data_IF_492211230823
#
_entry.id   IF_492211230823
#
_cell.length_a   1.000
_cell.length_b   1.000
_cell.length_c   1.000
_cell.angle_alpha   90.00
_cell.angle_beta   90.00
_cell.angle_gamma   90.00
#
_symmetry.space_group_name_H-M   'P 1'
#
loop_
_entity.id
_entity.type
_entity.pdbx_description
1 polymer ?
#
# COMPACT_ATOMS: atom_id res chain seq x y z
N UNK A 1 -18.45 -5.03 19.14
CA UNK A 1 -17.62 -5.02 20.06
C UNK A 1 -16.81 -4.12 19.52
N UNK A 2 -16.67 -3.37 18.55
CA UNK A 2 -16.26 -2.42 17.57
C UNK A 2 -15.93 -1.14 18.07
N UNK A 3 -16.29 -0.32 19.00
CA UNK A 3 -15.90 1.28 19.50
C UNK A 3 -14.80 1.28 19.92
N UNK A 4 -13.83 1.34 20.04
CA UNK A 4 -12.51 0.92 20.67
C UNK A 4 -11.48 1.37 19.76
N UNK A 5 -11.20 0.53 18.54
CA UNK A 5 -10.60 1.27 17.53
C UNK A 5 -10.58 2.91 16.63
N UNK A 6 -11.79 3.18 17.14
CA UNK A 6 -12.40 4.39 16.16
C UNK A 6 -11.96 5.73 17.04
N UNK A 7 -11.91 5.34 18.46
CA UNK A 7 -10.83 6.49 19.20
C UNK A 7 -9.82 6.42 19.51
N UNK A 8 -8.92 6.17 18.95
CA UNK A 8 -7.46 5.99 19.27
C UNK A 8 -6.98 6.74 17.89
N UNK A 9 -7.80 6.77 16.67
CA UNK A 9 -6.81 7.44 15.53
C UNK A 9 -7.31 9.53 15.58
N UNK A 10 -8.24 9.29 16.54
CA UNK A 10 -9.14 11.00 16.27
C UNK A 10 -7.72 11.73 17.66
N UNK A 11 -7.30 11.13 18.34
CA UNK A 11 -7.13 12.31 19.17
C UNK A 11 -5.49 12.31 18.65
N UNK A 12 -4.93 12.46 17.61
CA UNK A 12 -3.58 12.91 17.16
C UNK A 12 -3.85 14.22 16.28
N UNK A 13 -4.70 14.08 15.53
CA UNK A 13 -5.13 15.39 14.93
C UNK A 13 -5.92 16.90 16.05
N UNK A 14 -5.32 16.77 16.53
CA UNK A 14 -5.68 17.80 17.81
C UNK A 14 -4.61 18.79 17.86
N UNK A 15 -3.26 18.47 18.08
CA UNK A 15 -2.48 19.20 18.30
C UNK A 15 -2.23 20.73 17.99
N UNK A 16 -2.28 20.87 16.40
CA UNK A 16 -1.69 21.61 15.75
C UNK A 16 -2.38 22.87 15.38
N UNK A 17 -3.37 22.61 15.96
CA UNK A 17 -4.59 24.13 15.81
C UNK A 17 -4.71 24.73 17.53
N UNK A 18 -3.62 25.37 17.40
CA UNK A 18 -3.51 27.04 18.02
C UNK A 18 -2.74 27.89 17.78
N UNK A 19 -3.99 28.92 17.17
CA UNK A 19 -3.48 30.59 17.54
C UNK A 19 -5.18 31.03 17.28
N UNK A 20 -5.13 31.87 18.51
CA UNK A 20 -6.14 33.24 18.55
C UNK A 20 -7.35 33.30 17.81
N UNK A 21 -8.52 33.12 18.68
CA UNK A 21 -9.38 33.93 17.88
C UNK A 21 -9.67 35.70 18.81
N UNK A 22 -9.56 36.46 17.55
CA UNK A 22 -10.12 38.21 17.78
C UNK A 22 -11.25 38.32 18.01
N UNK A 23 -12.06 38.71 18.84
CA UNK A 23 -13.84 38.65 18.88
C UNK A 23 -13.99 39.96 17.50
N UNK A 24 -14.82 40.36 17.42
CA UNK A 24 -15.18 41.59 16.28
C UNK A 24 -16.84 41.69 16.21
N UNK A 25 -17.15 41.46 17.15
CA UNK A 25 -19.08 41.84 17.14
C UNK A 25 -19.52 42.95 16.26
N UNK A 26 -20.28 42.34 14.97
CA UNK A 26 -20.94 43.52 13.87
C UNK A 26 -22.06 42.38 13.72
N UNK A 27 -22.98 43.64 14.49
CA UNK A 27 -24.70 43.23 14.39
C UNK A 27 -25.41 44.01 12.33
N UNK A 28 -26.01 43.00 11.79
CA UNK A 28 -26.65 43.42 10.31
C UNK A 28 -27.56 42.03 10.18
N UNK A 29 -28.70 42.66 10.01
CA UNK A 29 -29.77 42.59 10.08
C UNK A 29 -29.56 41.43 8.30
N UNK A 30 -31.11 40.69 8.13
CA UNK A 30 -30.99 39.50 7.05
C UNK A 30 -31.49 40.12 5.89
N UNK A 31 -30.51 39.87 4.89
CA UNK A 31 -30.99 40.08 3.22
C UNK A 31 -31.47 38.53 2.86
N UNK A 32 -32.55 38.07 2.60
CA UNK A 32 -33.02 37.03 1.89
C UNK A 32 -32.58 37.12 0.55
N UNK A 33 -31.27 36.37 0.04
CA UNK A 33 -31.04 36.01 -1.19
C UNK A 33 -30.49 34.43 -1.67
N UNK A 34 -31.59 34.07 -2.08
CA UNK A 34 -30.31 32.83 -3.27
C UNK A 34 -30.74 31.13 -2.08
N UNK A 35 -31.99 30.50 -2.28
CA UNK A 35 -31.90 29.36 -2.82
C UNK A 35 -31.06 29.08 -4.15
N UNK A 36 -29.48 28.83 -3.34
CA UNK A 36 -28.80 28.52 -4.33
C UNK A 36 -28.87 27.20 -4.52
N UNK A 37 -30.01 26.15 -5.39
CA UNK A 37 -29.99 24.92 -5.58
C UNK A 37 -28.49 24.36 -5.16
N UNK A 38 -28.08 23.71 -4.45
CA UNK A 38 -26.99 22.80 -4.04
C UNK A 38 -27.18 21.57 -5.19
N UNK A 39 -26.84 21.59 -6.43
CA UNK A 39 -26.62 20.65 -7.89
C UNK A 39 -25.97 19.48 -6.57
N UNK A 40 -26.90 18.41 -6.57
CA UNK A 40 -26.40 17.19 -6.30
C UNK A 40 -25.15 17.14 -7.29
N UNK A 41 -23.50 16.82 -6.36
CA UNK A 41 -22.54 16.83 -6.24
C UNK A 41 -22.67 15.25 -7.36
N UNK A 42 -22.82 14.96 -8.66
CA UNK A 42 -22.83 14.38 -8.85
C UNK A 42 -21.65 13.04 -8.47
N UNK A 43 -21.89 11.90 -7.91
CA UNK A 43 -21.41 10.65 -7.58
C UNK A 43 -20.26 10.24 -8.17
N UNK A 44 -18.98 10.29 -7.68
CA UNK A 44 -17.89 9.80 -8.26
C UNK A 44 -17.93 8.04 -8.59
N UNK A 45 -18.20 8.17 -9.99
CA UNK A 45 -18.59 6.56 -10.67
C UNK A 45 -17.16 5.41 -10.22
N UNK A 46 -17.48 4.71 -9.76
CA UNK A 46 -16.56 3.52 -9.41
C UNK A 46 -16.01 3.59 -10.42
N UNK A 47 -14.29 2.84 -10.10
CA UNK A 47 -13.05 2.93 -11.23
C UNK A 47 -13.74 1.80 -12.70
N UNK A 48 -14.62 0.50 -12.47
CA UNK A 48 -14.79 -0.35 -13.11
C UNK A 48 -15.95 0.58 -14.56
N UNK A 49 -16.90 1.79 -13.54
CA UNK A 49 -17.44 2.20 -14.80
C UNK A 49 -16.85 3.62 -15.25
N UNK A 50 -15.90 3.70 -14.81
CA UNK A 50 -15.40 5.06 -15.30
C UNK A 50 -14.16 4.61 -16.60
N UNK A 51 -14.61 5.23 -17.72
CA UNK A 51 -13.11 5.02 -19.11
C UNK A 51 -12.02 5.97 -18.61
N UNK A 52 -11.97 6.41 -17.75
CA UNK A 52 -10.58 7.10 -17.52
C UNK A 52 -9.68 5.84 -17.11
N UNK A 53 -10.33 4.71 -16.42
CA UNK A 53 -9.22 3.93 -16.29
C UNK A 53 -8.95 2.40 -17.19
N UNK A 54 -9.06 2.78 -17.80
CA UNK A 54 -9.25 1.86 -19.21
C UNK A 54 -8.30 2.29 -20.42
N UNK A 55 -7.27 1.92 -20.99
CA UNK A 55 -7.03 2.33 -22.49
C UNK A 55 -7.75 1.75 -23.40
N UNK A 56 -7.90 2.75 -24.10
CA UNK A 56 -8.51 2.78 -25.49
C UNK A 56 -7.95 3.11 -26.66
N UNK A 57 -6.88 3.06 -26.49
CA UNK A 57 -5.95 3.90 -27.54
C UNK A 57 -5.74 2.70 -29.06
N UNK A 58 -5.32 2.80 -29.86
CA UNK A 58 -5.28 2.02 -30.88
C UNK A 58 -3.58 1.47 -31.08
N UNK A 59 -3.21 2.11 -30.30
CA UNK A 59 -1.34 1.84 -30.32
C UNK A 59 -1.17 0.60 -29.42
N UNK A 60 -0.84 -0.78 -29.75
CA UNK A 60 -0.56 -1.64 -28.41
C UNK A 60 0.51 -1.49 -27.30
N UNK A 61 0.05 -1.83 -26.27
CA UNK A 61 0.08 -1.43 -24.41
C UNK A 61 1.96 -1.76 -25.14
N UNK A 62 2.37 -2.62 -25.12
CA UNK A 62 3.98 -3.45 -25.34
C UNK A 62 4.44 -2.15 -26.21
N UNK A 63 3.90 -1.06 -26.88
CA UNK A 63 4.86 -0.21 -27.81
C UNK A 63 4.98 1.08 -27.26
N UNK A 64 4.72 1.09 -25.73
CA UNK A 64 4.61 1.89 -24.78
C UNK A 64 6.18 1.57 -23.85
N UNK A 65 6.28 3.20 -23.82
CA UNK A 65 7.66 2.82 -22.46
C UNK A 65 7.21 2.47 -21.22
N UNK A 66 7.55 1.67 -20.17
CA UNK A 66 6.85 1.68 -19.16
C UNK A 66 7.13 3.04 -18.23
N UNK A 67 6.08 3.24 -17.65
CA UNK A 67 5.53 4.97 -16.90
C UNK A 67 4.99 5.90 -18.05
N UNK A 68 5.07 4.93 -19.16
CA UNK A 68 4.27 6.53 -20.44
C UNK A 68 2.96 6.40 -19.78
N UNK A 69 2.76 8.04 -19.86
CA UNK A 69 1.69 8.87 -19.47
C UNK A 69 0.61 8.55 -20.75
N UNK A 70 -0.60 8.04 -20.60
CA UNK A 70 -1.52 7.52 -21.64
C UNK A 70 -2.81 8.08 -21.17
N UNK A 71 -3.12 8.76 -20.47
CA UNK A 71 -4.67 10.04 -20.03
C UNK A 71 -4.27 10.53 -18.98
N UNK A 72 -4.57 11.62 -18.45
CA UNK A 72 -4.80 12.68 -17.56
C UNK A 72 -6.20 13.18 -17.33
N UNK A 73 -6.38 13.44 -16.32
CA UNK A 73 -7.47 14.02 -15.48
C UNK A 73 -6.92 15.20 -14.56
N UNK A 74 -7.66 16.19 -14.13
CA UNK A 74 -7.44 17.02 -13.04
C UNK A 74 -8.96 16.67 -11.66
N UNK A 75 -8.40 16.35 -10.75
CA UNK A 75 -9.11 15.89 -10.05
C UNK A 75 -8.99 16.60 -8.64
N UNK A 76 -9.96 16.47 -7.12
CA UNK A 76 -9.77 17.36 -6.02
C UNK A 76 -9.34 16.08 -5.46
N UNK A 77 -8.33 16.27 -4.19
CA UNK A 77 -7.66 14.78 -3.15
C UNK A 77 -8.25 15.76 -1.95
N UNK A 78 -8.63 15.12 -1.12
CA UNK A 78 -9.58 15.00 0.47
C UNK A 78 -10.65 14.38 0.36
N UNK A 79 -11.00 14.40 1.63
CA UNK A 79 -11.92 13.65 2.16
C UNK A 79 -13.50 14.40 2.93
N UNK A 80 -14.14 15.04 2.24
CA UNK A 80 -15.04 16.12 2.40
C UNK A 80 -15.36 16.14 4.15
N UNK A 81 -16.20 14.63 3.97
CA UNK A 81 -17.16 14.23 5.42
C UNK A 81 -16.14 14.07 6.56
N UNK A 82 -14.74 14.36 6.09
CA UNK A 82 -14.02 14.49 7.77
C UNK A 82 -13.93 16.36 7.50
N UNK A 83 -14.31 16.78 7.29
CA UNK A 83 -13.73 18.37 7.40
C UNK A 83 -12.35 18.96 6.88
N UNK A 84 -11.99 18.06 5.88
CA UNK A 84 -10.78 18.00 5.42
C UNK A 84 -10.53 18.96 4.14
N UNK A 85 -9.63 20.12 3.96
CA UNK A 85 -9.62 21.18 2.78
C UNK A 85 -9.68 19.80 1.78
N UNK A 86 -10.13 20.28 0.34
CA UNK A 86 -9.82 19.78 -1.00
C UNK A 86 -8.36 20.04 -1.58
N UNK A 87 -7.56 19.75 -2.09
CA UNK A 87 -6.58 20.25 -2.90
C UNK A 87 -6.81 19.93 -4.27
N UNK A 88 -6.23 20.77 -5.33
CA UNK A 88 -6.06 20.20 -6.65
C UNK A 88 -4.81 19.08 -6.50
N UNK A 89 -5.39 18.04 -7.71
CA UNK A 89 -4.43 16.95 -7.92
C UNK A 89 -4.77 16.49 -9.47
N UNK A 90 -3.78 15.63 -9.81
CA UNK A 90 -4.26 14.75 -11.09
C UNK A 90 -3.91 13.84 -11.13
N UNK A 91 -4.79 13.28 -12.04
CA UNK A 91 -4.51 11.63 -11.88
C UNK A 91 -4.11 11.20 -13.52
N UNK A 92 -3.27 10.20 -13.58
CA UNK A 92 -2.49 9.60 -14.77
C UNK A 92 -2.61 8.60 -14.78
N UNK A 93 -3.37 7.95 -15.43
CA UNK A 93 -3.35 6.57 -16.37
C UNK A 93 -2.08 6.47 -17.21
N UNK A 94 -0.79 5.54 -16.42
CA UNK A 94 -0.08 4.63 -16.86
C UNK A 94 0.29 3.57 -17.62
N UNK A 95 1.38 3.29 -18.41
CA UNK A 95 1.46 2.25 -18.73
C UNK A 95 2.67 1.20 -17.72
N UNK A 96 2.23 0.11 -17.44
CA UNK A 96 2.75 -0.65 -16.49
C UNK A 96 2.94 -2.15 -17.01
N UNK A 97 2.90 -3.28 -16.20
CA UNK A 97 3.02 -4.37 -16.17
C UNK A 97 1.94 -5.34 -14.98
N UNK A 98 1.59 -6.05 -15.47
CA UNK A 98 1.11 -7.13 -14.51
C UNK A 98 2.16 -8.23 -13.83
N UNK A 99 1.52 -8.99 -12.87
CA UNK A 99 2.09 -9.95 -12.42
C UNK A 99 3.04 -10.86 -13.05
N UNK A 100 2.17 -11.67 -13.92
CA UNK A 100 2.51 -12.14 -15.30
C UNK A 100 3.77 -11.46 -16.62
N UNK A 101 3.95 -10.36 -16.02
CA UNK A 101 4.72 -9.29 -16.96
C UNK A 101 4.23 -8.84 -18.34
N UNK A 102 2.41 -9.19 -18.26
CA UNK A 102 2.34 -8.46 -19.57
C UNK A 102 1.77 -7.25 -19.45
N UNK A 103 2.04 -6.41 -20.44
CA UNK A 103 1.64 -5.06 -20.44
C UNK A 103 0.11 -4.57 -19.95
N UNK A 104 -0.15 -3.99 -19.45
CA UNK A 104 -0.79 -3.21 -18.44
C UNK A 104 -0.72 -2.05 -17.71
N UNK A 105 -2.17 -1.70 -17.11
CA UNK A 105 -2.11 0.06 -17.34
C UNK A 105 -2.43 0.04 -15.67
N UNK A 106 -2.37 1.35 -15.11
CA UNK A 106 -2.82 1.76 -13.67
C UNK A 106 -3.41 3.24 -13.62
N UNK A 107 -3.50 3.43 -12.23
CA UNK A 107 -3.49 4.75 -12.02
C UNK A 107 -2.53 5.64 -11.34
N UNK A 108 -2.17 6.90 -10.99
CA UNK A 108 -1.63 7.32 -10.23
C UNK A 108 -1.98 8.78 -9.63
N UNK A 109 -2.16 9.17 -8.85
CA UNK A 109 -3.09 10.26 -8.21
C UNK A 109 -1.15 11.04 -7.53
N UNK A 110 -1.26 12.30 -8.41
CA UNK A 110 -0.18 13.32 -8.42
C UNK A 110 -0.53 14.56 -7.45
N UNK A 111 -0.27 14.88 -6.32
CA UNK A 111 -0.55 15.89 -5.57
C UNK A 111 0.44 17.25 -5.72
N UNK A 112 0.69 18.51 -5.78
CA UNK A 112 1.53 18.94 -6.23
C UNK A 112 1.97 20.02 -4.27
N UNK A 113 3.43 20.42 -4.65
CA UNK A 113 3.29 20.59 -3.06
C UNK A 113 2.32 21.77 -2.80
N UNK A 114 1.96 22.50 -1.84
CA UNK A 114 1.30 23.18 -1.01
C UNK A 114 1.56 23.99 0.10
N UNK A 115 2.72 23.54 0.20
CA UNK A 115 4.26 24.47 1.19
C UNK A 115 5.13 25.06 0.20
N UNK A 116 5.99 25.40 0.82
CA UNK A 116 7.73 25.41 -0.14
C UNK A 116 7.96 24.56 -1.30
N UNK A 117 8.17 25.05 -2.64
CA UNK A 117 8.08 24.02 -3.44
C UNK A 117 9.92 23.47 -3.55
N UNK A 118 10.33 22.26 -3.83
CA UNK A 118 11.32 21.72 -4.54
C UNK A 118 11.72 20.60 -3.30
N UNK A 119 11.14 20.13 -2.55
CA UNK A 119 11.78 19.17 -1.53
C UNK A 119 12.24 17.88 -2.17
N UNK A 120 11.36 17.14 -3.27
CA UNK A 120 11.36 16.56 -3.43
C UNK A 120 10.35 15.50 -4.50
N UNK A 121 10.12 14.42 -4.59
CA UNK A 121 9.23 13.38 -5.14
C UNK A 121 8.91 12.15 -3.87
N UNK A 122 8.12 12.33 -3.46
CA UNK A 122 7.73 11.35 -2.47
C UNK A 122 6.34 10.33 -3.00
N UNK A 123 6.93 9.41 -3.53
CA UNK A 123 5.51 7.83 -3.85
C UNK A 123 5.45 7.41 -2.14
N UNK A 124 3.75 8.29 -2.01
CA UNK A 124 2.81 7.44 -0.92
C UNK A 124 2.48 5.76 -1.20
N UNK A 125 2.47 4.99 -0.51
CA UNK A 125 2.17 3.68 -1.19
C UNK A 125 1.30 3.39 -0.06
N UNK A 126 -0.57 3.49 0.11
CA UNK A 126 -1.27 3.57 0.38
C UNK A 126 -1.68 2.17 1.02
N UNK A 127 -1.59 1.88 2.01
CA UNK A 127 -2.46 0.31 2.85
C UNK A 127 -3.86 0.09 2.30
N UNK A 128 -4.79 0.19 1.39
CA UNK A 128 -5.23 0.11 1.01
C UNK A 128 -6.35 -1.36 1.20
N UNK A 129 -5.16 -2.08 0.48
CA UNK A 129 -5.07 -3.39 1.13
C UNK A 129 -6.41 -4.16 0.49
N UNK A 130 -7.01 -3.94 -1.37
CA UNK A 130 -8.03 -4.62 -1.48
C UNK A 130 -8.60 -5.53 -3.04
N UNK A 131 -9.71 -5.79 -2.74
CA UNK A 131 -10.74 -6.72 -4.11
C UNK A 131 -11.42 -6.46 -4.44
N UNK A 132 -12.12 -5.23 -3.98
CA UNK A 132 -12.85 -4.29 -5.00
C UNK A 132 -11.97 -3.16 -5.43
N UNK A 133 -12.30 -1.93 -6.10
CA UNK A 133 -11.69 -1.26 -7.18
C UNK A 133 -12.58 0.23 -6.37
N UNK A 134 -13.86 0.17 -5.63
CA UNK A 134 -13.60 1.08 -4.83
C UNK A 134 -13.28 1.74 -3.27
N UNK A 135 -11.76 0.61 -3.64
CA UNK A 135 -11.15 0.84 -2.34
C UNK A 135 -9.72 1.62 -3.05
N UNK A 136 -9.96 1.91 -3.95
CA UNK A 136 -8.61 2.39 -4.88
C UNK A 136 -8.34 3.48 -4.45
N UNK A 137 -6.98 3.98 -3.99
CA UNK A 137 -6.52 5.58 -3.54
C UNK A 137 -6.60 6.00 -4.82
N UNK A 138 -6.84 6.30 -5.97
CA UNK A 138 -7.45 7.24 -6.84
C UNK A 138 -9.03 7.55 -6.76
N UNK A 139 -9.71 6.79 -6.56
CA UNK A 139 -11.10 6.66 -5.95
C UNK A 139 -11.40 7.42 -4.71
N UNK A 140 -10.78 6.81 -3.56
CA UNK A 140 -11.17 6.83 -2.27
C UNK A 140 -10.65 8.28 -2.08
N UNK A 141 -8.95 9.06 -2.45
CA UNK A 141 -8.90 10.09 -1.72
C UNK A 141 -9.31 11.10 -2.60
N UNK A 142 -9.94 10.88 -4.33
CA UNK A 142 -11.21 12.10 -4.37
C UNK A 142 -12.37 12.50 -3.58
N UNK A 143 -13.02 11.57 -2.50
CA UNK A 143 -13.59 11.22 -1.69
C UNK A 143 -14.85 10.02 -2.20
N UNK A 144 -14.44 9.41 -2.95
CA UNK A 144 -15.27 8.22 -3.39
C UNK A 144 -15.43 7.16 -2.38
N UNK A 145 -16.84 6.95 -1.42
CA UNK A 145 -17.24 6.06 -0.42
C UNK A 145 -16.75 4.22 -0.64
N UNK A 146 -15.51 4.36 0.24
CA UNK A 146 -15.39 3.01 0.03
C UNK A 146 -16.02 2.32 0.87
N UNK A 147 -16.93 2.70 1.44
CA UNK A 147 -17.64 1.81 2.65
C UNK A 147 -17.46 2.08 3.43
N UNK A 148 -18.40 2.20 5.36
CA UNK A 148 -18.46 2.74 6.51
C UNK A 148 -17.53 2.02 7.07
N UNK A 149 -16.59 0.62 6.73
CA UNK A 149 -15.64 -0.18 7.22
C UNK A 149 -13.99 0.53 6.99
N UNK A 150 -13.79 1.45 5.36
CA UNK A 150 -12.66 1.71 5.23
C UNK A 150 -12.63 3.40 5.15
N UNK A 151 -13.70 4.07 5.71
CA UNK A 151 -13.86 5.71 5.59
C UNK A 151 -12.88 6.30 6.53
N UNK A 152 -12.35 5.58 7.77
CA UNK A 152 -11.50 6.20 8.28
C UNK A 152 -9.89 5.87 7.72
N UNK A 153 -9.76 4.77 7.15
CA UNK A 153 -8.47 4.67 6.86
C UNK A 153 -8.01 5.61 5.36
N UNK A 154 -9.15 5.75 4.67
CA UNK A 154 -9.48 7.44 3.50
C UNK A 154 -8.94 8.29 4.36
N UNK A 155 -9.63 8.79 5.47
CA UNK A 155 -9.33 9.92 5.82
C UNK A 155 -7.98 10.03 6.79
N UNK A 156 -7.20 8.92 7.19
CA UNK A 156 -6.01 8.91 7.70
C UNK A 156 -4.90 9.05 6.53
N UNK A 157 -5.15 8.30 4.94
CA UNK A 157 -4.41 8.25 3.88
C UNK A 157 -4.38 9.50 3.39
N UNK A 158 -5.75 10.37 3.60
CA UNK A 158 -5.63 11.92 2.91
C UNK A 158 -4.75 13.04 3.63
N UNK A 159 -5.05 12.74 5.14
CA UNK A 159 -4.21 13.67 5.94
C UNK A 159 -2.92 13.18 5.99
N UNK A 160 -2.29 11.94 5.82
CA UNK A 160 -0.53 11.93 5.23
C UNK A 160 -0.52 12.41 4.12
N UNK A 161 -0.81 12.59 2.96
CA UNK A 161 -0.46 13.18 1.65
C UNK A 161 -0.83 14.30 1.66
N UNK A 162 -1.69 15.20 2.42
CA UNK A 162 -1.54 16.59 2.64
C UNK A 162 -0.77 16.98 3.60
N UNK A 163 0.15 16.57 4.67
CA UNK A 163 0.96 16.22 5.06
C UNK A 163 2.12 16.48 4.28
N UNK A 164 2.32 15.41 3.76
CA UNK A 164 4.08 15.65 2.83
C UNK A 164 3.51 16.61 1.42
N UNK A 165 2.48 16.64 1.40
CA UNK A 165 2.68 18.13 0.32
C UNK A 165 2.14 19.69 0.78
N UNK A 166 2.19 19.52 2.14
CA UNK A 166 2.52 21.13 2.80
C UNK A 166 3.88 20.86 3.13
N UNK A 167 4.87 19.55 3.35
CA UNK A 167 6.21 20.02 3.89
C UNK A 167 6.55 20.27 2.27
N UNK A 168 6.54 20.36 1.45
CA UNK A 168 7.04 20.70 0.20
C UNK A 168 7.21 19.89 -0.66
N UNK A 169 7.00 18.39 -0.71
CA UNK A 169 7.15 17.54 -1.44
C UNK A 169 5.79 17.12 -3.15
N UNK A 170 6.19 16.96 -4.14
CA UNK A 170 5.69 16.37 -4.74
C UNK A 170 4.92 14.81 -4.39
N UNK A 171 3.80 14.51 -4.28
CA UNK A 171 3.27 13.11 -3.83
C UNK A 171 2.53 12.41 -4.66
N UNK A 172 3.01 11.33 -5.45
CA UNK A 172 2.72 10.33 -6.70
C UNK A 172 1.84 9.02 -5.24
N UNK A 173 0.39 8.74 -5.93
CA UNK A 173 -0.13 7.92 -4.86
C UNK A 173 -0.74 6.91 -5.82
N UNK A 174 0.22 5.89 -6.15
CA UNK A 174 -0.01 4.93 -7.23
C UNK A 174 -1.45 3.69 -6.74
N UNK A 175 -2.29 3.39 -7.86
CA UNK A 175 -3.34 2.09 -7.53
C UNK A 175 -2.34 1.10 -7.88
N UNK A 176 -1.06 0.86 -6.87
CA UNK A 176 -0.29 -0.49 -7.05
C UNK A 176 -0.70 -1.55 -7.00
N UNK A 177 -1.95 -1.82 -6.97
CA UNK A 177 -2.41 -3.58 -6.86
C UNK A 177 -3.14 -3.71 -8.46
N UNK A 178 -3.21 -2.61 -9.42
CA UNK A 178 -3.34 -2.56 -10.29
C UNK A 178 -4.80 -2.65 -10.81
N UNK A 179 -5.21 -2.72 -12.12
CA UNK A 179 -6.79 -2.33 -12.37
C UNK A 179 -7.50 -3.96 -12.19
N UNK A 180 -6.76 -4.91 -12.05
CA UNK A 180 -6.82 -6.34 -11.46
C UNK A 180 -6.89 -6.87 -10.07
N UNK A 181 -6.61 -5.88 -9.18
CA UNK A 181 -6.63 -6.15 -7.78
C UNK A 181 -5.72 -7.38 -7.32
N UNK A 182 -4.36 -7.39 -7.69
CA UNK A 182 -3.65 -8.35 -7.65
C UNK A 182 -2.78 -8.17 -6.05
N UNK A 183 -3.54 -7.77 -4.89
CA UNK A 183 -3.01 -7.72 -3.72
C UNK A 183 -2.06 -8.46 -3.26
N UNK A 184 -1.24 -8.42 -2.68
CA UNK A 184 -0.06 -9.47 -2.50
C UNK A 184 1.03 -9.58 -3.23
N UNK A 185 0.69 -9.17 -4.21
CA UNK A 185 1.46 -9.73 -6.03
C UNK A 185 2.57 -8.30 -5.56
N UNK A 186 3.63 -9.04 -5.19
CA UNK A 186 4.37 -7.61 -5.01
C UNK A 186 5.64 -7.44 -6.06
N UNK A 187 6.06 -8.09 -7.07
CA UNK A 187 6.47 -7.49 -7.82
C UNK A 187 5.90 -6.72 -8.81
N UNK A 188 4.09 -6.62 -9.10
CA UNK A 188 3.73 -5.95 -9.91
C UNK A 188 3.49 -4.80 -8.99
N UNK A 189 3.51 -4.88 -7.38
CA UNK A 189 3.41 -3.38 -6.88
C UNK A 189 4.67 -2.74 -6.87
N UNK A 190 5.26 -3.57 -7.05
CA UNK A 190 6.86 -2.77 -6.82
C UNK A 190 7.07 -2.10 -8.27
N UNK A 191 6.64 -2.81 -9.91
CA UNK A 191 6.63 -2.38 -10.95
C UNK A 191 5.85 -1.20 -10.91
N UNK A 192 4.22 -1.49 -10.35
CA UNK A 192 3.59 -0.46 -10.58
C UNK A 192 4.07 1.18 -10.07
N UNK A 193 4.82 1.36 -8.69
CA UNK A 193 5.37 2.08 -8.62
C UNK A 193 6.57 2.93 -9.09
N UNK A 194 7.45 2.05 -9.55
CA UNK A 194 8.66 2.55 -10.21
C UNK A 194 7.88 3.24 -11.32
N UNK A 195 6.67 2.57 -12.00
CA UNK A 195 6.35 3.40 -13.54
C UNK A 195 5.42 4.34 -13.31
N UNK A 196 5.37 4.41 -12.11
CA UNK A 196 4.26 5.87 -11.46
C UNK A 196 5.17 6.90 -10.98
N UNK A 197 6.66 6.33 -10.65
CA UNK A 197 7.76 7.46 -10.70
C UNK A 197 7.71 7.97 -11.90
N UNK A 198 7.82 7.27 -12.92
CA UNK A 198 8.60 7.80 -13.94
C UNK A 198 7.00 8.50 -14.97
N UNK A 199 5.79 7.77 -14.64
CA UNK A 199 4.65 9.13 -15.09
C UNK A 199 4.90 10.22 -14.77
N UNK A 200 4.81 10.51 -13.05
CA UNK A 200 4.83 11.69 -12.64
C UNK A 200 5.91 12.70 -12.56
N UNK A 201 7.31 12.01 -12.71
CA UNK A 201 8.45 12.66 -13.61
C UNK A 201 7.92 13.51 -14.76
N UNK A 202 7.76 12.87 -15.46
CA UNK A 202 7.48 12.60 -16.93
C UNK A 202 6.29 13.94 -17.15
N UNK A 203 5.39 14.03 -16.31
CA UNK A 203 4.12 14.85 -16.03
C UNK A 203 4.64 16.08 -15.25
N UNK A 204 5.01 16.22 -14.52
CA UNK A 204 5.76 17.47 -13.66
C UNK A 204 6.77 17.82 -14.57
N UNK A 205 7.72 17.54 -15.57
CA UNK A 205 8.85 17.89 -16.22
C UNK A 205 9.83 17.46 -15.21
N UNK A 206 9.99 17.08 -13.61
CA UNK A 206 10.92 16.94 -13.12
C UNK A 206 12.22 16.76 -13.67
N UNK A 207 13.65 17.00 -13.36
CA UNK A 207 14.87 16.23 -13.83
C UNK A 207 15.28 15.19 -13.62
N UNK A 208 16.09 13.98 -14.26
CA UNK A 208 16.08 12.53 -14.06
C UNK A 208 16.96 12.56 -12.47
N UNK A 209 17.43 13.45 -12.21
CA UNK A 209 18.07 13.55 -10.87
C UNK A 209 17.61 13.81 -9.53
N UNK A 210 16.20 14.06 -9.89
CA UNK A 210 14.87 14.19 -9.07
C UNK A 210 14.95 13.09 -7.70
N UNK A 211 15.48 13.86 -6.21
CA UNK A 211 15.25 13.04 -5.47
C UNK A 211 14.15 11.84 -5.08
N UNK A 212 13.93 11.28 -5.06
CA UNK A 212 12.61 10.31 -5.07
C UNK A 212 12.77 10.00 -3.65
N UNK A 213 11.71 9.90 -2.51
CA UNK A 213 11.46 8.85 -1.41
C UNK A 213 10.36 8.16 -1.44
N UNK A 214 10.55 6.50 -1.13
CA UNK A 214 9.44 5.70 -0.54
C UNK A 214 8.86 5.50 0.98
N UNK A 215 7.59 6.02 0.43
CA UNK A 215 6.86 5.78 1.99
C UNK A 215 5.81 4.38 1.96
N UNK A 216 5.89 3.89 2.69
CA UNK A 216 4.91 2.65 2.70
C UNK A 216 4.83 2.08 4.37
N UNK A 217 3.49 1.40 4.26
CA UNK A 217 3.16 1.12 5.79
C UNK A 217 2.20 -0.26 5.49
N UNK A 218 1.85 -1.30 6.02
CA UNK A 218 1.35 -2.54 5.70
C UNK A 218 1.43 -3.02 4.45
N UNK A 219 -0.17 -2.82 3.90
CA UNK A 219 -0.03 -3.21 2.11
C UNK A 219 0.79 -1.91 1.75
N UNK A 220 1.21 -1.19 1.62
CA UNK A 220 1.65 0.06 0.62
C UNK A 220 3.84 -0.35 1.32
N UNK A 221 3.92 -0.99 2.22
CA UNK A 221 4.97 -1.91 2.60
C UNK A 221 5.54 -2.81 1.58
N UNK A 222 4.71 -3.69 1.30
CA UNK A 222 4.69 -4.55 0.21
C UNK A 222 5.25 -3.98 -1.12
N UNK A 223 4.57 -3.09 -1.66
CA UNK A 223 4.99 -2.00 -2.98
C UNK A 223 6.43 -1.13 -2.65
N UNK A 224 6.83 -1.16 -1.62
CA UNK A 224 8.13 0.08 -1.36
C UNK A 224 9.18 -0.98 -1.18
N UNK A 225 9.02 -2.21 -0.85
CA UNK A 225 10.07 -3.42 -0.33
C UNK A 225 10.04 -3.67 -1.60
N UNK A 226 9.38 -3.70 -2.63
CA UNK A 226 9.29 -4.45 -3.92
C UNK A 226 9.92 -3.35 -5.06
N UNK A 227 9.77 -2.23 -4.81
CA UNK A 227 10.05 -1.70 -5.71
C UNK A 227 11.66 -1.14 -5.19
N UNK A 228 11.97 -1.23 -4.10
CA UNK A 228 13.12 -1.10 -3.54
C UNK A 228 14.55 -2.08 -4.01
N UNK A 229 13.78 -3.31 -3.83
CA UNK A 229 14.53 -4.55 -4.41
C UNK A 229 14.44 -4.87 -6.10
N UNK A 230 13.54 -4.37 -6.59
CA UNK A 230 13.70 -4.28 -8.72
C UNK A 230 14.01 -2.96 -8.73
N UNK A 231 14.23 -2.27 -8.07
CA UNK A 231 15.11 -0.73 -8.80
C UNK A 231 15.72 -0.84 -9.67
N UNK A 232 17.55 -1.39 -9.18
CA UNK A 232 18.47 -1.86 -9.79
C UNK A 232 18.65 -2.01 -10.85
N UNK A 233 17.56 -3.24 -11.32
CA UNK A 233 17.70 -3.75 -12.73
C UNK A 233 16.42 -3.03 -13.27
N UNK A 234 15.42 -2.96 -12.71
CA UNK A 234 13.89 -1.91 -13.79
C UNK A 234 13.93 -0.54 -13.52
N UNK A 235 14.43 0.18 -13.43
CA UNK A 235 14.46 1.52 -12.69
C UNK A 235 15.95 2.17 -12.76
N UNK A 236 16.82 1.60 -13.12
CA UNK A 236 18.30 2.31 -12.24
C UNK A 236 18.55 3.92 -13.22
N UNK A 237 17.57 4.33 -13.75
CA UNK A 237 17.36 5.96 -13.86
C UNK A 237 16.82 6.81 -13.10
N UNK A 238 16.20 6.24 -11.67
CA UNK A 238 15.21 6.72 -10.82
C UNK A 238 16.33 7.01 -9.40
N UNK A 239 16.59 8.16 -9.34
CA UNK A 239 17.47 8.88 -7.98
C UNK A 239 16.63 8.60 -6.45
N UNK A 240 16.47 7.06 -6.23
CA UNK A 240 15.32 7.03 -4.97
C UNK A 240 16.71 7.09 -3.74
N UNK A 241 16.44 8.07 -3.20
CA UNK A 241 17.57 8.18 -2.14
C UNK A 241 16.88 7.97 -0.68
N UNK A 242 16.12 6.99 -0.35
CA UNK A 242 15.75 6.45 0.64
C UNK A 242 14.26 6.02 0.56
N UNK A 243 14.11 4.78 1.51
CA UNK A 243 12.64 4.04 1.82
C UNK A 243 12.13 3.65 3.10
N UNK A 244 11.05 4.29 3.32
CA UNK A 244 10.40 3.86 4.66
C UNK A 244 9.70 2.87 4.45
N UNK A 245 9.64 1.88 5.34
CA UNK A 245 9.05 0.63 5.17
C UNK A 245 8.33 0.03 6.46
N UNK A 246 7.12 -0.22 7.05
CA UNK A 246 6.55 -0.42 8.05
C UNK A 246 5.87 -1.33 8.13
N UNK A 247 5.40 -2.60 9.24
CA UNK A 247 4.65 -3.89 8.72
C UNK A 247 4.41 -4.32 8.14
N UNK A 248 5.76 -5.00 7.72
CA UNK A 248 5.95 -5.61 6.32
C UNK A 248 5.95 -7.38 5.77
N UNK A 249 5.33 -7.60 5.27
CA UNK A 249 4.93 -9.04 5.46
C UNK A 249 6.22 -9.37 4.41
N UNK A 250 7.26 -10.09 4.99
CA UNK A 250 8.26 -10.22 3.96
C UNK A 250 7.95 -11.70 3.50
N UNK A 251 7.36 -12.96 4.61
CA UNK A 251 7.29 -14.60 4.02
C UNK A 251 5.43 -14.39 4.18
N UNK A 252 5.23 -14.60 3.21
CA UNK A 252 3.97 -14.79 3.21
C UNK A 252 3.12 -15.61 3.93
N UNK A 253 3.84 -17.34 4.11
CA UNK A 253 3.88 -18.02 4.67
C UNK A 253 4.13 -18.35 6.32
N UNK A 254 4.76 -17.66 6.22
CA UNK A 254 5.04 -17.01 7.76
C UNK A 254 3.71 -16.12 8.60
N UNK A 255 3.31 -15.53 7.63
CA UNK A 255 2.41 -14.09 8.26
C UNK A 255 0.80 -15.11 7.89
N UNK A 256 0.58 -15.98 6.84
CA UNK A 256 -0.46 -16.70 6.77
C UNK A 256 -0.84 -17.80 7.90
N UNK A 257 0.29 -18.29 8.64
CA UNK A 257 0.72 -19.13 9.69
C UNK A 257 0.05 -18.78 10.92
N UNK A 258 1.00 -17.35 10.95
CA UNK A 258 0.58 -16.69 12.30
C UNK A 258 -0.74 -16.08 12.25
N UNK A 259 -1.61 -15.49 11.47
CA UNK A 259 -2.80 -15.12 11.33
C UNK A 259 -3.96 -16.75 11.55
N UNK A 260 -3.81 -17.24 10.96
CA UNK A 260 -4.70 -19.03 10.70
C UNK A 260 -5.37 -19.35 12.42
N UNK A 261 -6.76 -18.90 12.18
CA UNK A 261 -7.41 -19.04 12.99
C UNK A 261 -7.70 -18.04 14.55
N UNK A 262 -6.71 -17.01 14.00
CA UNK A 262 -7.01 -15.38 15.10
C UNK A 262 -8.20 -14.67 15.08
N UNK A 263 -8.71 -14.24 15.83
CA UNK A 263 -9.75 -13.48 15.97
C UNK A 263 -10.17 -12.31 15.13
N UNK A 264 -9.22 -11.13 15.18
CA UNK A 264 -8.66 -10.32 14.03
C UNK A 264 -8.45 -10.26 12.67
N UNK A 265 -7.94 -11.04 12.06
CA UNK A 265 -6.59 -11.09 11.20
C UNK A 265 -7.15 -12.44 10.32
N UNK A 266 -7.41 -12.96 10.74
CA UNK A 266 -7.86 -14.92 9.86
C UNK A 266 -8.87 -13.95 8.69
N UNK A 267 -9.45 -13.31 8.71
CA UNK A 267 -10.16 -12.51 7.53
C UNK A 267 -9.51 -12.56 6.08
N UNK A 268 -8.15 -12.05 6.29
CA UNK A 268 -7.33 -11.64 5.04
C UNK A 268 -6.67 -12.61 5.12
N UNK A 269 -7.09 -14.54 5.14
CA UNK A 269 -6.73 -15.50 4.50
C UNK A 269 -7.97 -15.75 3.48
N UNK A 270 -8.97 -15.60 3.23
CA UNK A 270 -9.60 -16.26 2.12
C UNK A 270 -9.30 -14.73 0.90
N UNK A 271 -9.04 -13.34 1.22
CA UNK A 271 -8.79 -12.47 0.69
C UNK A 271 -7.29 -12.56 -0.29
N UNK A 272 -6.43 -13.09 0.19
CA UNK A 272 -4.97 -13.96 -0.02
C UNK A 272 -4.92 -14.53 -0.99
N UNK A 273 -5.87 -15.50 -0.53
CA UNK A 273 -6.61 -16.96 -1.57
C UNK A 273 -6.84 -16.18 -3.19
N UNK A 274 -8.25 -15.37 -2.87
CA UNK A 274 -8.72 -14.54 -3.95
C UNK A 274 -7.07 -14.32 -5.13
N UNK A 275 -6.61 -13.09 -4.82
CA UNK A 275 -5.35 -12.65 -4.97
C UNK A 275 -4.38 -13.17 -5.30
N UNK A 276 -4.16 -14.19 -5.08
CA UNK A 276 -3.13 -15.33 -5.43
C UNK A 276 -4.17 -15.67 -6.71
N UNK A 277 -5.02 -16.60 -6.96
CA UNK A 277 -6.20 -16.72 -7.95
C UNK A 277 -5.86 -15.50 -9.20
N UNK A 278 -5.86 -14.19 -9.00
CA UNK A 278 -6.07 -13.92 -10.00
C UNK A 278 -4.61 -13.40 -10.45
N UNK A 279 -3.76 -13.04 -9.63
CA UNK A 279 -1.98 -12.63 -9.94
C UNK A 279 -1.93 -13.82 -10.76
N UNK A 280 -1.94 -15.01 -10.31
CA UNK A 280 -1.02 -15.93 -10.76
C UNK A 280 -1.93 -16.97 -11.57
N UNK A 281 -3.20 -16.61 -11.87
CA UNK A 281 -4.09 -17.81 -12.62
C UNK A 281 -3.83 -19.27 -12.35
N UNK A 282 -4.21 -18.95 -10.64
CA UNK A 282 -4.51 -20.39 -9.91
C UNK A 282 -5.82 -20.15 -10.10
N UNK A 283 -6.52 -21.52 -10.70
CA UNK A 283 -8.31 -21.57 -10.35
C UNK A 283 -8.51 -22.44 -9.11
N UNK A 284 -9.02 -21.05 -8.40
CA UNK A 284 -9.44 -21.74 -6.45
C UNK A 284 -10.39 -22.59 -6.64
N UNK A 285 -11.48 -22.69 -7.62
CA UNK A 285 -12.81 -23.39 -7.63
C UNK A 285 -12.29 -24.85 -7.65
N UNK A 286 -10.84 -25.68 -7.97
CA UNK A 286 -10.48 -26.63 -7.59
C UNK A 286 -9.71 -27.10 -6.45
N UNK A 287 -9.74 -26.00 -5.71
CA UNK A 287 -9.32 -26.42 -4.56
C UNK A 287 -9.88 -26.17 -3.21
N UNK A 288 -11.02 -25.12 -3.23
CA UNK A 288 -12.03 -24.75 -2.21
C UNK A 288 -13.22 -25.42 -1.88
N UNK A 289 -13.03 -25.72 -0.34
CA UNK A 289 -14.65 -26.40 0.01
C UNK A 289 -16.07 -25.85 -0.45
N UNK A 290 -16.98 -26.43 -0.57
CA UNK A 290 -18.02 -25.58 -0.84
C UNK A 290 -17.72 -23.97 0.42
N UNK A 291 -17.57 -24.81 1.75
CA UNK A 291 -17.78 -23.27 2.15
C UNK A 291 -16.71 -22.27 2.06
N UNK A 292 -15.40 -22.95 1.56
CA UNK A 292 -14.05 -21.53 1.45
C UNK A 292 -15.04 -20.99 -0.22
N UNK A 293 -15.56 -21.41 -0.88
CA UNK A 293 -16.27 -20.92 -2.11
C UNK A 293 -17.49 -20.01 -1.78
N UNK A 294 -18.18 -20.12 -0.67
CA UNK A 294 -19.12 -19.15 -0.06
C UNK A 294 -18.25 -17.86 0.40
N UNK A 295 -17.20 -17.88 1.07
CA UNK A 295 -16.13 -17.12 2.07
C UNK A 295 -15.67 -16.24 0.86
N UNK A 296 -14.90 -16.90 -0.22
CA UNK A 296 -14.49 -15.98 -1.44
C UNK A 296 -15.66 -15.77 -1.91
N UNK A 297 -16.53 -15.59 -2.35
CA UNK A 297 -17.46 -14.61 -2.60
C UNK A 297 -17.96 -13.38 -2.25
N UNK A 298 -17.43 -14.00 -0.55
CA UNK A 298 -18.20 -12.71 0.11
C UNK A 298 -17.05 -11.48 0.19
N UNK A 299 -16.00 -12.39 0.16
CA UNK A 299 -14.86 -11.08 0.42
C UNK A 299 -14.09 -10.80 -1.30
N UNK A 300 -14.36 -11.14 -2.22
CA UNK A 300 -13.57 -11.15 -3.72
C UNK A 300 -13.58 -9.93 -4.62
N UNK A 301 -14.66 -8.88 -3.70
CA UNK A 301 -15.16 -7.54 -3.74
C UNK A 301 -14.81 -6.05 -2.77
N UNK A 302 -14.35 -6.61 -1.79
CA UNK A 302 -14.37 -6.13 -0.20
C UNK A 302 -12.92 -5.33 -0.39
N UNK A 303 -13.18 -4.38 0.52
CA UNK A 303 -12.06 -3.69 1.00
C UNK A 303 -11.91 -4.56 2.18
N UNK A 304 -10.20 -4.05 2.73
CA UNK A 304 -9.68 -4.47 3.87
C UNK A 304 -10.87 -4.82 5.66
N UNK A 305 -11.30 -3.50 5.60
CA UNK A 305 -12.82 -3.56 6.66
C UNK A 305 -13.39 -4.61 6.57
N UNK A 306 -14.07 -5.04 5.04
CA UNK A 306 -14.78 -6.05 4.77
C UNK A 306 -14.29 -7.52 5.40
N UNK A 307 -13.28 -7.91 5.35
CA UNK A 307 -12.54 -9.07 5.63
C UNK A 307 -12.24 -9.18 6.85
N UNK A 308 -11.43 -8.03 7.28
CA UNK A 308 -10.59 -8.47 8.37
C UNK A 308 -11.62 -8.16 9.49
N UNK A 309 -11.58 -8.78 10.72
CA UNK A 309 -12.09 -9.23 11.86
C UNK A 309 -13.84 -9.50 11.73
N UNK A 310 -13.91 -9.86 10.60
CA UNK A 310 -15.26 -10.47 9.98
C UNK A 310 -15.08 -12.23 9.93
N UNK A 311 -14.20 -12.35 9.95
CA UNK A 311 -14.27 -14.09 10.11
C UNK A 311 -13.48 -14.33 11.74
N UNK A 312 -13.99 -14.24 12.58
CA UNK A 312 -12.85 -14.71 13.98
C UNK A 312 -12.80 -15.87 14.12
N UNK A 313 -11.38 -16.96 14.02
CA UNK A 313 -10.52 -17.99 14.54
C UNK A 313 -11.12 -18.95 13.48
N UNK A 314 -11.39 -18.01 11.85
CA UNK A 314 -11.38 -18.93 10.73
C UNK A 314 -9.94 -19.62 10.70
N UNK A 315 -10.09 -20.58 10.07
CA UNK A 315 -8.75 -21.62 9.86
C UNK A 315 -8.87 -21.68 8.18
N UNK A 316 -7.53 -21.69 7.64
CA UNK A 316 -7.77 -22.03 5.92
C UNK A 316 -8.15 -23.60 5.55
N UNK A 317 -8.08 -24.36 6.94
CA UNK A 317 -8.26 -25.55 6.85
C UNK A 317 -9.82 -25.73 5.97
N UNK A 318 -10.35 -24.86 6.54
CA UNK A 318 -11.87 -24.81 6.37
C UNK A 318 -12.70 -24.56 5.12
N UNK A 319 -11.82 -23.15 4.52
CA UNK A 319 -11.64 -23.17 3.22
C UNK A 319 -11.28 -24.28 1.97
N UNK A 320 -10.41 -24.92 2.51
CA UNK A 320 -10.02 -25.75 1.54
C UNK A 320 -10.34 -27.42 1.73
N UNK A 321 -10.21 -28.16 0.51
CA UNK A 321 -11.39 -29.83 0.41
C UNK A 321 -9.99 -30.20 0.75
N UNK A 322 -10.97 -31.49 1.67
CA UNK A 322 -10.17 -32.19 2.66
C UNK A 322 -8.29 -32.36 2.23
N UNK A 323 -8.39 -32.83 0.98
CA UNK A 323 -6.92 -33.02 0.42
C UNK A 323 -6.04 -32.20 0.15
N UNK A 324 -6.19 -31.07 0.19
CA UNK A 324 -5.97 -29.63 0.03
C UNK A 324 -5.62 -28.72 1.22
N UNK A 325 -5.99 -29.18 2.56
CA UNK A 325 -6.47 -28.52 3.69
C UNK A 325 -4.60 -28.39 3.98
N UNK A 326 -3.63 -28.64 3.70
CA UNK A 326 -2.17 -28.21 3.72
C UNK A 326 -1.72 -27.58 2.81
N UNK A 327 -2.64 -26.63 2.27
CA UNK A 327 -2.39 -25.59 1.11
C UNK A 327 -0.61 -25.33 0.61
N UNK A 328 -0.20 -24.96 1.84
CA UNK A 328 1.22 -24.59 1.82
C UNK A 328 2.11 -25.66 1.02
N UNK A 329 1.29 -26.77 1.58
CA UNK A 329 2.30 -28.24 0.62
C UNK A 329 1.45 -28.81 -0.91
N UNK A 330 0.65 -27.90 -0.86
CA UNK A 330 0.39 -27.86 -2.59
C UNK A 330 1.23 -27.32 -3.60
N UNK A 331 1.65 -27.78 -4.71
CA UNK A 331 2.58 -27.19 -5.57
C UNK A 331 2.53 -26.02 -6.14
N UNK A 332 1.09 -25.73 -6.88
CA UNK A 332 0.41 -24.49 -7.06
C UNK A 332 0.87 -23.07 -5.80
N UNK A 333 0.34 -23.27 -4.40
CA UNK A 333 0.63 -22.12 -3.94
C UNK A 333 2.09 -22.20 -3.56
N UNK A 334 2.81 -23.47 -2.94
CA UNK A 334 4.25 -23.18 -2.34
C UNK A 334 4.83 -22.84 -3.78
N UNK A 335 4.83 -22.85 -4.92
CA UNK A 335 5.36 -22.03 -5.89
C UNK A 335 5.29 -20.73 -5.87
N UNK A 336 4.04 -20.39 -5.67
CA UNK A 336 3.74 -18.80 -5.70
C UNK A 336 4.28 -17.99 -4.29
N UNK A 337 4.12 -18.39 -3.25
CA UNK A 337 4.35 -17.98 -2.26
C UNK A 337 5.46 -17.38 -2.08
N UNK A 338 6.67 -18.91 -2.29
CA UNK A 338 8.18 -18.15 -2.59
C UNK A 338 8.48 -17.74 -3.55
N UNK A 339 7.51 -16.91 -4.64
CA UNK A 339 7.76 -15.90 -5.67
C UNK A 339 7.93 -14.92 -4.80
N UNK A 340 6.80 -14.39 -3.65
CA UNK A 340 6.57 -13.68 -3.03
C UNK A 340 7.70 -13.54 -1.50
N UNK A 341 8.45 -13.99 -1.63
CA UNK A 341 9.12 -13.99 -0.25
C UNK A 341 10.17 -12.76 -0.62
N UNK A 342 10.44 -11.60 0.10
CA UNK A 342 11.37 -10.92 -0.38
C UNK A 342 12.51 -10.89 0.03
N UNK A 343 13.40 -9.97 -0.62
CA UNK A 343 14.69 -10.21 -0.69
C UNK A 343 15.40 -11.68 -1.09
N UNK A 344 14.81 -12.12 -2.13
CA UNK A 344 15.08 -13.68 -2.85
C UNK A 344 14.90 -12.94 -4.52
N UNK A 345 15.14 -12.20 -4.91
CA UNK A 345 15.38 -11.87 -6.49
C UNK A 345 16.79 -11.60 -6.45
N UNK A 346 17.39 -11.49 -7.77
CA UNK A 346 18.85 -11.28 -7.98
C UNK A 346 19.27 -9.84 -7.75
N UNK A 347 18.15 -8.84 -7.05
CA UNK A 347 18.39 -7.33 -7.03
C UNK A 347 18.26 -7.52 -5.21
N UNK A 348 19.09 -6.00 -4.94
CA UNK A 348 18.71 -5.61 -3.35
C UNK A 348 18.45 -4.28 -3.56
N UNK A 349 18.08 -3.45 -2.10
CA UNK A 349 17.57 -2.09 -1.99
C UNK A 349 19.38 -1.21 -2.84
N UNK A 350 19.62 -0.18 -3.09
CA UNK A 350 20.77 0.13 -3.32
C UNK A 350 20.51 1.83 -2.40
N UNK A 351 19.48 2.39 -1.86
CA UNK A 351 19.51 3.12 -1.13
C UNK A 351 18.82 2.81 0.32
N UNK A 352 19.33 3.76 1.52
CA UNK A 352 19.25 3.69 2.57
C UNK A 352 17.91 3.07 2.83
N UNK A 353 17.06 2.45 4.04
CA UNK A 353 16.28 2.04 4.70
C UNK A 353 15.86 2.13 6.04
N UNK A 354 14.86 2.52 6.18
CA UNK A 354 14.39 2.52 7.31
C UNK A 354 13.00 1.59 7.30
N UNK A 355 13.18 0.73 8.28
CA UNK A 355 12.58 -1.02 8.57
C UNK A 355 12.02 -0.65 9.88
N UNK A 356 10.61 -1.12 9.92
CA UNK A 356 9.63 -1.06 11.27
C UNK A 356 8.41 -2.23 11.70
N UNK A 357 8.40 -2.53 12.32
CA UNK A 357 7.67 -3.39 13.01
C UNK A 357 6.69 -3.40 14.48
N UNK A 358 5.74 -3.52 14.89
CA UNK A 358 5.23 -3.51 15.65
C UNK A 358 5.92 -5.07 16.66
N UNK A 359 5.92 -5.30 17.85
CA UNK A 359 5.76 -6.55 18.97
C UNK A 359 5.09 -6.52 19.92
N UNK A 360 3.87 -7.23 19.96
CA UNK A 360 2.55 -7.43 20.46
C UNK A 360 2.49 -8.71 21.35
N UNK A 361 2.92 -9.78 20.94
CA UNK A 361 2.63 -10.79 21.40
C UNK A 361 3.95 -11.79 21.64
N UNK A 362 4.85 -11.70 21.30
CA UNK A 362 6.15 -12.19 20.98
C UNK A 362 6.28 -12.87 20.23
N UNK A 363 5.39 -12.72 18.69
CA UNK A 363 5.80 -12.94 17.39
C UNK A 363 6.01 -12.06 16.22
N UNK A 364 5.25 -10.82 16.49
CA UNK A 364 5.07 -9.71 16.03
C UNK A 364 4.21 -8.91 16.76
N UNK A 365 2.86 -8.23 15.74
CA UNK A 365 2.06 -7.15 15.61
C UNK A 365 0.74 -7.47 15.32
N UNK A 366 0.62 -9.34 15.49
CA UNK A 366 -0.67 -9.54 15.14
C UNK A 366 -0.88 -9.90 13.90
N UNK A 367 -0.20 -9.57 12.97
CA UNK A 367 -0.22 -9.71 11.64
C UNK A 367 1.25 -10.20 10.81
N UNK A 368 2.27 -9.39 11.54
CA UNK A 368 3.46 -8.96 10.73
C UNK A 368 4.49 -9.99 11.66
N UNK A 369 5.54 -11.21 11.37
CA UNK A 369 6.31 -12.17 12.40
C UNK A 369 7.03 -10.45 12.12
N UNK A 370 7.51 -10.34 13.11
CA UNK A 370 9.10 -9.28 13.53
C UNK A 370 9.99 -10.24 13.21
N UNK A 371 10.36 -11.59 13.84
CA UNK A 371 11.70 -12.29 13.40
C UNK A 371 12.11 -12.20 11.51
N UNK A 372 11.01 -11.84 10.87
CA UNK A 372 10.66 -12.08 9.18
C UNK A 372 11.41 -10.66 8.74
N UNK A 373 10.96 -9.41 9.20
CA UNK A 373 11.17 -8.22 9.15
C UNK A 373 12.74 -7.74 9.89
N UNK A 374 13.03 -8.49 10.55
CA UNK A 374 14.50 -8.57 11.17
C UNK A 374 15.21 -9.35 10.38
N UNK A 375 14.91 -10.56 9.71
CA UNK A 375 15.84 -11.17 8.93
C UNK A 375 16.05 -10.49 7.76
N UNK A 376 15.12 -10.02 7.23
CA UNK A 376 15.04 -9.04 5.70
C UNK A 376 16.14 -7.60 5.85
N UNK A 377 15.73 -7.21 7.30
CA UNK A 377 16.94 -6.19 7.41
C UNK A 377 18.32 -6.79 7.46
N UNK A 378 18.61 -7.60 8.59
CA UNK A 378 19.91 -8.32 8.71
C UNK A 378 20.85 -8.46 7.25
N UNK A 379 19.89 -9.27 6.46
CA UNK A 379 20.24 -10.07 4.89
C UNK A 379 20.29 -8.61 3.95
N UNK A 380 19.75 -7.62 4.05
CA UNK A 380 19.95 -5.75 3.33
C UNK A 380 21.31 -5.58 3.96
N UNK A 381 21.41 -5.69 5.26
CA UNK A 381 22.56 -4.94 5.81
C UNK A 381 24.04 -5.96 5.63
N UNK A 382 24.04 -7.08 5.15
CA UNK A 382 25.07 -8.00 4.86
C UNK A 382 25.12 -7.60 3.49
N UNK A 383 24.03 -7.02 2.60
CA UNK A 383 24.79 -6.91 1.17
C UNK A 383 24.91 -5.39 1.03
N UNK A 384 25.25 -4.82 2.00
CA UNK A 384 25.80 -3.67 1.94
C UNK A 384 24.93 -2.27 1.96
N UNK A 385 23.65 -2.50 2.55
CA UNK A 385 22.58 -1.59 2.23
C UNK A 385 22.60 -1.02 3.71
N UNK A 386 22.26 0.07 4.21
CA UNK A 386 22.39 1.04 5.17
C UNK A 386 21.00 0.94 5.98
N UNK A 387 20.53 -0.01 6.87
CA UNK A 387 19.41 0.33 7.52
C UNK A 387 19.06 0.75 8.71
N UNK A 388 17.94 1.16 9.12
CA UNK A 388 17.69 1.62 10.12
C UNK A 388 16.79 0.71 10.48
N UNK A 389 16.62 -0.31 11.50
CA UNK A 389 15.74 -1.16 12.21
C UNK A 389 15.04 -0.90 13.65
N UNK A 390 13.60 -0.53 13.50
CA UNK A 390 13.12 -0.82 14.53
C UNK A 390 12.04 -1.25 14.93
N UNK A 391 11.79 -1.98 16.23
CA UNK A 391 10.95 -2.63 16.43
C UNK A 391 9.85 -1.73 17.79
N UNK A 392 8.58 -1.72 17.18
CA UNK A 392 7.94 -0.86 18.81
C UNK A 392 7.16 -2.31 20.01
N UNK A 393 7.56 -2.07 20.44
CA UNK A 393 7.67 -2.76 21.60
C UNK A 393 6.10 -2.57 22.50
N UNK A 394 5.53 -3.78 22.43
CA UNK A 394 4.18 -3.57 22.94
C UNK A 394 2.92 -2.98 21.71
N UNK A 395 3.61 -3.04 20.45
CA UNK A 395 2.69 -2.11 19.90
C UNK A 395 1.66 -3.67 18.69
N UNK A 396 0.95 -3.26 18.87
CA UNK A 396 0.13 -4.35 17.70
C UNK A 396 -0.17 -3.32 16.38
N UNK A 397 -0.58 -4.02 15.30
CA UNK A 397 -0.48 -3.46 13.92
C UNK A 397 -0.61 -1.93 13.53
N UNK A 398 -2.09 -1.85 14.40
CA UNK A 398 -2.40 -0.23 14.03
C UNK A 398 -1.65 0.70 14.98
N UNK A 399 -1.08 0.37 16.22
CA UNK A 399 -0.24 0.97 16.99
C UNK A 399 1.02 1.30 16.52
N UNK A 400 1.65 0.39 16.12
CA UNK A 400 2.79 0.19 14.95
C UNK A 400 2.69 1.22 14.08
N UNK A 401 2.00 1.39 13.43
CA UNK A 401 1.49 2.57 12.15
C UNK A 401 1.66 4.02 12.37
N UNK A 402 1.06 3.79 13.58
CA UNK A 402 0.90 5.40 14.57
C UNK A 402 2.38 5.52 15.01
N UNK A 403 2.96 4.75 15.59
CA UNK A 403 4.38 5.04 15.94
C UNK A 403 5.32 5.44 14.86
N UNK A 404 5.12 5.09 13.17
CA UNK A 404 5.82 4.54 12.03
C UNK A 404 6.25 5.93 11.41
N UNK A 405 4.86 6.59 11.19
CA UNK A 405 4.33 7.76 10.49
C UNK A 405 5.57 9.28 10.66
N UNK A 406 5.23 9.46 11.90
CA UNK A 406 6.41 10.52 12.11
C UNK A 406 7.53 10.67 11.96
N UNK A 407 8.10 8.79 12.85
CA UNK A 407 9.72 8.56 12.09
C UNK A 407 9.74 8.38 10.93
N UNK A 408 9.04 8.23 9.96
CA UNK A 408 9.10 7.77 8.72
C UNK A 408 9.41 9.05 7.67
N UNK A 409 8.39 10.02 8.09
CA UNK A 409 8.19 11.84 7.59
C UNK A 409 9.85 12.09 7.69
N UNK A 410 10.25 12.27 8.96
CA UNK A 410 11.76 12.58 9.94
C UNK A 410 13.04 11.63 8.89
N UNK A 411 12.78 10.72 8.79
CA UNK A 411 13.38 9.79 8.00
C UNK A 411 14.00 10.04 6.51
N UNK A 412 12.94 10.53 5.41
CA UNK A 412 12.85 10.53 4.37
C UNK A 412 13.53 12.17 4.50
N UNK A 413 12.43 13.12 4.84
CA UNK A 413 13.40 15.13 5.49
C UNK A 413 14.87 14.71 5.64
N UNK A 414 15.04 13.64 6.17
CA UNK A 414 16.98 13.74 6.21
C UNK A 414 17.60 13.20 4.95
N UNK A 415 16.80 12.44 4.01
CA UNK A 415 17.23 11.78 3.38
C UNK A 415 17.44 12.76 1.91
N UNK A 416 16.49 13.57 1.93
CA UNK A 416 15.67 14.47 1.10
C UNK A 416 17.34 15.55 1.59
N UNK A 417 17.27 15.78 2.65
CA UNK A 417 18.12 16.78 2.85
C UNK A 417 20.08 16.38 2.57
N UNK A 418 19.81 15.36 2.60
CA UNK A 418 21.59 14.33 2.06
C UNK A 418 21.98 14.19 3.57
N UNK A 419 21.63 14.03 4.24
CA UNK A 419 21.80 13.83 5.79
C UNK A 419 22.29 12.12 5.92
N UNK A 420 23.63 11.44 5.68
CA UNK A 420 23.91 10.16 6.13
C UNK A 420 22.69 9.84 6.70
N UNK A 421 22.59 8.00 6.99
CA UNK A 421 21.70 7.21 7.86
C UNK A 421 22.62 6.48 8.86
N UNK A 422 22.22 6.73 10.37
CA UNK A 422 22.46 6.66 11.11
C UNK A 422 22.19 4.98 11.26
N UNK A 423 22.81 4.21 10.34
CA UNK A 423 22.38 2.54 10.44
C UNK A 423 22.19 1.93 11.90
N UNK A 424 21.26 0.81 12.19
CA UNK A 424 22.15 -0.22 13.21
C UNK A 424 22.11 -1.73 12.82
N UNK A 425 23.04 -1.64 11.79
CA UNK A 425 23.34 -3.06 11.11
C UNK A 425 23.96 -3.24 12.27
N UNK A 426 24.84 -3.41 13.17
CA UNK A 426 25.62 -4.22 14.12
C UNK A 426 24.73 -4.86 14.89
N UNK A 427 23.69 -4.13 15.08
CA UNK A 427 22.81 -4.54 16.49
C UNK A 427 21.60 -5.68 16.26
N UNK A 428 21.33 -5.71 14.81
CA UNK A 428 20.35 -6.63 13.67
C UNK A 428 20.91 -7.71 14.00
N UNK A 429 19.35 -9.15 14.49
CA UNK A 429 19.86 -9.94 14.86
C UNK A 429 19.15 -10.90 13.11
N UNK A 430 19.94 -12.15 13.39
CA UNK A 430 19.94 -12.79 12.14
C UNK A 430 18.03 -13.02 11.86
N UNK A 431 17.23 -13.09 12.79
CA UNK A 431 15.81 -13.11 12.48
C UNK A 431 15.93 -14.66 12.46
N UNK A 432 14.71 -15.04 11.68
CA UNK A 432 13.79 -16.08 11.04
C UNK A 432 14.80 -16.74 9.62
N UNK A 433 14.61 -17.93 9.44
CA UNK A 433 15.23 -18.73 8.42
C UNK A 433 13.82 -18.50 7.12
N UNK A 434 14.20 -16.81 6.07
CA UNK A 434 13.83 -16.63 4.71
C UNK A 434 13.77 -17.73 4.08
N UNK A 435 13.99 -18.86 3.94
CA UNK A 435 13.81 -20.17 2.94
C UNK A 435 12.71 -20.38 2.47
N UNK A 436 12.75 -20.85 0.76
CA UNK A 436 11.58 -21.24 0.29
C UNK A 436 11.17 -22.26 0.75
N UNK A 437 10.05 -22.48 0.87
CA UNK A 437 9.05 -23.61 0.67
C UNK A 437 9.32 -24.67 0.04
N UNK A 438 9.48 -26.14 0.47
CA UNK A 438 9.72 -27.11 -0.55
C UNK A 438 8.64 -27.68 -1.42
N UNK A 439 8.99 -27.60 -2.52
CA UNK A 439 8.23 -27.86 -3.87
C UNK A 439 8.51 -29.35 -4.01
N UNK A 440 7.34 -30.41 -4.02
CA UNK A 440 7.48 -31.51 -4.70
C UNK A 440 7.84 -31.41 -5.95
N UNK A 441 9.07 -31.99 -6.67
CA UNK A 441 8.82 -32.22 -8.27
C UNK A 441 7.93 -33.67 -8.56
N UNK A 442 6.91 -32.90 -9.58
CA UNK A 442 6.00 -34.56 -9.87
C UNK A 442 7.09 -34.99 -10.73
N UNK A 443 7.57 -36.21 -10.47
CA UNK A 443 8.27 -36.95 -11.35
C UNK A 443 7.35 -37.22 -12.60
N UNK A 444 6.91 -37.28 -13.40
CA UNK A 444 6.16 -37.36 -14.79
C UNK A 444 6.96 -38.97 -14.65
N UNK A 445 5.90 -39.61 -14.30
CA UNK A 445 6.17 -41.47 -14.91
C UNK A 445 5.43 -41.75 -16.11
#
# INVERSE_FOLDING_TARGET
MNRTLALSLAALLTAVAGVASADVSSSAAPSALAETSAAAEAAIPLPHDDAFYRYTGTKPLRKYARGAVLKTRSVMVGVPQSGQGLIPATQILYRTQDQQKKPSVTVTTVVNPTGPANAGLVAYLSFYDALGDKCSPSFTLRGGDPGAENAELAVTEAALVTSLAAQGYAVTIPDFEGTDLHWVAGQESGWSTLDSIRATEKYLGMAKSQKVGLFGYSGGSIAGEWASELAPAYAPELNIVGTAIGGVPVHLAHNLGYINGTDSWSGVIPAVLVSLGRAFGIKMSKYESAYGKKVVGEVEHECIGGFNGNYPGLRVQKLMKKKYQRFLKVPAFARVVNKLIMGRTKGHPQMPMYMAVGEHDGTGDDVMVRKDVEALAHEYCGQGVAVRFEVFDGADHTQGGLRFFPTAEAFLAARFAGVPLADNCADIGPGNSLAPLPVKKHHHH
#
